data_IF_757157664252
#
_entry.id   IF_757157664252
#
_cell.length_a   1.000
_cell.length_b   1.000
_cell.length_c   1.000
_cell.angle_alpha   90.00
_cell.angle_beta   90.00
_cell.angle_gamma   90.00
#
_symmetry.space_group_name_H-M   'P 1'
#
loop_
_entity.id
_entity.type
_entity.pdbx_description
1 polymer ?
#
# COMPACT_ATOMS: atom_id res chain seq x y z
N UNK A 1 -8.16 40.19 49.85
CA UNK A 1 -9.04 39.85 49.20
C UNK A 1 -9.25 39.42 47.63
N UNK A 2 -9.20 38.06 47.75
CA UNK A 2 -8.94 36.95 46.86
C UNK A 2 -10.54 36.93 45.72
N UNK A 3 -10.47 37.54 44.46
CA UNK A 3 -11.97 37.26 43.67
C UNK A 3 -10.91 36.16 42.60
N UNK A 4 -12.54 35.38 43.06
CA UNK A 4 -12.23 33.81 41.89
C UNK A 4 -12.03 34.18 40.53
N UNK A 5 -11.48 33.51 39.42
CA UNK A 5 -10.73 33.93 38.20
C UNK A 5 -11.72 32.73 37.39
N UNK A 6 -13.01 33.02 37.19
CA UNK A 6 -13.96 32.16 36.75
C UNK A 6 -13.44 32.43 35.17
N UNK A 7 -12.77 31.57 34.97
CA UNK A 7 -12.62 31.05 33.48
C UNK A 7 -13.56 30.33 33.10
N UNK A 8 -14.23 30.36 31.86
CA UNK A 8 -15.80 30.07 32.30
C UNK A 8 -15.33 28.44 30.95
N UNK A 9 -15.71 27.35 31.56
CA UNK A 9 -15.92 25.90 31.32
C UNK A 9 -15.94 26.16 29.97
N UNK A 10 -16.82 26.32 29.30
CA UNK A 10 -17.60 26.58 28.01
C UNK A 10 -16.22 26.85 27.17
N UNK A 11 -15.14 27.48 27.37
CA UNK A 11 -14.03 28.16 26.58
C UNK A 11 -13.60 26.60 26.49
N UNK A 12 -13.13 25.98 27.46
CA UNK A 12 -12.25 24.67 27.64
C UNK A 12 -12.99 23.15 26.20
N UNK A 13 -14.38 23.61 26.79
CA UNK A 13 -14.92 22.35 26.14
C UNK A 13 -14.93 22.82 24.56
N UNK A 14 -15.36 24.19 24.28
CA UNK A 14 -14.97 24.82 22.64
C UNK A 14 -13.79 23.76 22.25
N UNK A 15 -12.89 24.16 22.69
CA UNK A 15 -10.95 24.01 22.14
C UNK A 15 -10.98 22.65 22.36
N UNK A 16 -11.24 21.84 23.03
CA UNK A 16 -11.26 20.07 23.25
C UNK A 16 -12.40 19.59 21.98
N UNK A 17 -13.44 20.33 21.40
CA UNK A 17 -14.01 19.24 20.82
C UNK A 17 -13.52 19.84 19.67
N UNK A 18 -12.93 21.44 18.96
CA UNK A 18 -11.83 21.92 17.87
C UNK A 18 -10.60 20.70 17.87
N UNK A 19 -10.11 20.43 18.66
CA UNK A 19 -9.08 19.73 18.80
C UNK A 19 -9.39 18.24 18.23
N UNK A 20 -10.58 17.90 19.23
CA UNK A 20 -10.63 16.40 18.68
C UNK A 20 -11.02 16.03 17.09
N UNK A 21 -12.35 17.37 16.66
CA UNK A 21 -12.60 17.84 15.25
C UNK A 21 -11.78 17.83 14.19
N UNK A 22 -9.95 18.18 14.66
CA UNK A 22 -8.81 18.61 13.86
C UNK A 22 -7.92 16.79 13.61
N UNK A 23 -8.18 16.40 15.15
CA UNK A 23 -7.35 15.03 15.20
C UNK A 23 -8.53 14.08 14.50
N UNK A 24 -9.65 14.36 14.07
CA UNK A 24 -10.51 13.32 13.21
C UNK A 24 -10.08 13.58 12.27
N UNK A 25 -10.13 14.89 11.30
CA UNK A 25 -9.89 15.22 10.03
C UNK A 25 -8.55 15.02 9.53
N UNK A 26 -7.55 15.04 10.61
CA UNK A 26 -6.30 14.73 10.04
C UNK A 26 -5.97 13.04 10.54
N UNK A 27 -6.95 12.36 11.01
CA UNK A 27 -7.03 10.84 10.46
C UNK A 27 -7.73 10.37 9.39
N UNK A 28 -8.84 11.35 9.10
CA UNK A 28 -9.34 11.11 7.78
C UNK A 28 -8.78 11.60 6.19
N UNK A 29 -7.95 12.79 6.57
CA UNK A 29 -6.68 12.80 5.78
C UNK A 29 -5.69 11.60 5.93
N UNK A 30 -5.88 10.90 6.13
CA UNK A 30 -5.16 9.68 5.77
C UNK A 30 -6.11 8.70 5.00
N UNK A 31 -7.53 9.40 4.50
CA UNK A 31 -8.12 8.73 3.11
C UNK A 31 -7.48 8.90 1.82
N UNK A 32 -6.04 8.32 1.85
CA UNK A 32 -5.45 8.77 0.53
C UNK A 32 -6.75 8.62 -0.38
N UNK A 33 -7.19 10.10 -0.99
CA UNK A 33 -8.32 9.93 -2.12
C UNK A 33 -7.52 9.03 -2.99
N UNK A 34 -7.99 7.71 -3.44
CA UNK A 34 -8.17 6.51 -3.84
C UNK A 34 -8.29 7.40 -5.52
N UNK A 35 -7.18 7.54 -6.54
CA UNK A 35 -6.86 8.39 -7.36
C UNK A 35 -8.37 8.13 -8.68
N UNK A 36 -9.18 8.92 -9.14
CA UNK A 36 -10.27 8.47 -10.10
C UNK A 36 -9.59 7.56 -11.56
N UNK A 37 -10.29 6.90 -11.22
CA UNK A 37 -9.62 5.54 -11.72
C UNK A 37 -10.87 6.01 -13.61
N UNK A 38 -9.78 5.86 -14.59
CA UNK A 38 -10.65 5.97 -15.67
C UNK A 38 -11.14 4.50 -16.45
N UNK A 39 -12.74 4.88 -16.52
CA UNK A 39 -13.62 3.44 -16.56
C UNK A 39 -13.12 2.76 -17.72
N UNK A 40 -12.55 2.82 -19.07
CA UNK A 40 -11.74 2.48 -20.22
C UNK A 40 -11.08 1.60 -18.98
N UNK A 41 -9.88 1.80 -18.92
CA UNK A 41 -8.48 1.40 -18.28
C UNK A 41 -9.13 0.31 -17.07
N UNK A 42 -9.92 0.73 -16.34
CA UNK A 42 -10.57 -0.32 -15.05
C UNK A 42 -11.12 -1.25 -16.04
N UNK A 43 -11.66 -1.23 -17.27
CA UNK A 43 -12.69 -2.23 -17.34
C UNK A 43 -11.53 -3.34 -18.60
N UNK A 44 -10.76 -3.05 -18.70
CA UNK A 44 -9.37 -3.75 -19.16
C UNK A 44 -8.71 -4.23 -18.55
N UNK A 45 -8.34 -3.53 -17.34
CA UNK A 45 -7.52 -4.12 -16.28
C UNK A 45 -8.44 -5.38 -15.75
N UNK A 46 -10.27 -5.25 -15.61
CA UNK A 46 -10.75 -6.06 -14.83
C UNK A 46 -10.59 -7.44 -16.06
N UNK A 47 -10.70 -7.21 -17.70
CA UNK A 47 -11.07 -8.04 -18.64
C UNK A 47 -9.38 -9.32 -18.16
N UNK A 48 -8.32 -8.52 -18.00
CA UNK A 48 -6.55 -8.92 -17.86
C UNK A 48 -6.64 -9.94 -17.04
N UNK A 49 -7.36 -9.42 -15.27
CA UNK A 49 -7.13 -9.75 -14.54
C UNK A 49 -8.37 -11.49 -14.40
N UNK A 50 -9.43 -11.18 -15.17
CA UNK A 50 -10.61 -12.17 -15.41
C UNK A 50 -9.47 -13.51 -15.91
N UNK A 51 -8.61 -13.19 -17.22
CA UNK A 51 -8.09 -14.09 -17.83
C UNK A 51 -7.18 -14.80 -16.90
N UNK A 52 -6.45 -13.94 -15.93
CA UNK A 52 -5.59 -14.67 -14.91
C UNK A 52 -5.92 -15.50 -14.22
N UNK A 53 -6.89 -15.83 -14.00
CA UNK A 53 -7.84 -16.50 -12.89
C UNK A 53 -7.97 -17.77 -13.50
N UNK A 54 -8.02 -17.77 -15.14
CA UNK A 54 -7.82 -19.19 -15.75
C UNK A 54 -6.79 -19.59 -16.17
N UNK A 55 -5.98 -19.01 -16.58
CA UNK A 55 -4.44 -19.38 -17.16
C UNK A 55 -3.68 -17.92 -17.02
N UNK A 56 -2.63 -18.20 -16.02
CA UNK A 56 -1.79 -17.49 -15.24
C UNK A 56 -1.11 -16.52 -16.99
N UNK A 57 -0.20 -17.53 -17.65
CA UNK A 57 0.91 -17.12 -18.62
C UNK A 57 -0.57 -15.90 -19.74
N UNK A 58 -1.58 -16.14 -20.12
CA UNK A 58 -2.15 -16.05 -20.73
C UNK A 58 -2.80 -14.46 -20.10
N UNK A 59 -2.92 -14.31 -18.64
CA UNK A 59 -3.12 -13.57 -17.97
C UNK A 59 -2.07 -12.16 -17.86
N UNK A 60 -1.24 -12.87 -17.57
CA UNK A 60 0.41 -11.98 -18.03
C UNK A 60 0.58 -11.58 -19.50
N UNK A 61 0.45 -12.42 -20.21
CA UNK A 61 1.15 -11.64 -21.86
C UNK A 61 -0.41 -10.60 -21.94
N UNK A 62 -1.69 -10.59 -21.39
CA UNK A 62 -2.60 -9.29 -21.56
C UNK A 62 -2.40 -8.17 -21.45
N UNK A 63 -1.69 -8.08 -19.57
CA UNK A 63 -1.01 -7.20 -18.89
C UNK A 63 -0.44 -6.28 -19.12
N UNK A 64 0.87 -7.21 -19.74
CA UNK A 64 2.01 -6.78 -20.22
C UNK A 64 1.77 -5.53 -21.67
N UNK A 65 0.60 -5.90 -22.52
CA UNK A 65 0.39 -6.03 -24.05
C UNK A 65 -0.43 -4.32 -23.76
N UNK A 66 -1.03 -4.27 -22.27
CA UNK A 66 -1.77 -2.75 -21.92
C UNK A 66 -0.64 -1.53 -21.46
N UNK A 67 -0.51 -0.42 -22.57
CA UNK A 67 0.03 0.42 -22.50
C UNK A 67 -0.75 1.39 -22.50
N UNK A 68 -0.27 2.78 -21.95
CA UNK A 68 -0.83 4.14 -21.94
C UNK A 68 -2.29 4.38 -21.07
N UNK A 69 -1.72 3.25 -19.64
CA UNK A 69 -2.75 3.74 -18.39
C UNK A 69 -2.23 4.81 -17.62
N UNK A 70 -3.46 5.46 -17.69
CA UNK A 70 -3.50 6.47 -16.37
C UNK A 70 -2.19 6.00 -15.47
N UNK A 71 -1.27 6.95 -14.90
CA UNK A 71 -1.04 6.63 -13.34
C UNK A 71 -0.97 5.28 -12.58
N UNK A 72 -1.99 5.95 -12.08
CA UNK A 72 -2.26 4.98 -11.03
C UNK A 72 -3.03 3.36 -11.56
N UNK A 73 -3.88 3.85 -12.59
CA UNK A 73 -4.37 2.29 -13.19
C UNK A 73 -3.06 1.31 -13.88
N UNK A 74 -1.89 2.37 -14.14
CA UNK A 74 -0.57 1.43 -14.63
C UNK A 74 0.16 0.83 -13.22
N UNK A 75 0.49 1.68 -12.42
CA UNK A 75 0.46 1.34 -10.48
C UNK A 75 0.24 0.30 -10.10
N UNK A 76 -1.41 0.39 -10.50
CA UNK A 76 -2.74 -1.07 -10.04
C UNK A 76 -2.05 -2.41 -10.53
N UNK A 77 -1.94 -2.33 -12.11
CA UNK A 77 -2.12 -3.31 -12.96
C UNK A 77 0.00 -3.83 -12.83
N UNK A 78 1.20 -2.92 -12.62
CA UNK A 78 2.01 -3.85 -12.49
C UNK A 78 1.89 -4.09 -11.12
N UNK A 79 1.15 -4.24 -10.29
CA UNK A 79 0.92 -4.38 -9.08
C UNK A 79 0.70 -5.70 -8.98
N UNK A 80 0.04 -5.87 -10.06
CA UNK A 80 -1.02 -7.25 -9.97
C UNK A 80 0.13 -8.37 -10.82
N UNK A 81 0.72 -7.77 -12.07
CA UNK A 81 2.18 -8.71 -12.91
C UNK A 81 3.04 -8.78 -12.13
N UNK A 82 3.52 -8.29 -10.70
CA UNK A 82 3.87 -8.89 -9.94
C UNK A 82 3.81 -9.67 -8.89
N UNK A 83 2.59 -9.84 -8.67
CA UNK A 83 1.45 -10.85 -8.15
C UNK A 83 1.29 -11.86 -8.86
N UNK A 84 1.10 -12.06 -10.39
CA UNK A 84 1.21 -12.89 -11.36
C UNK A 84 2.43 -14.00 -11.27
N UNK A 85 3.70 -13.28 -11.43
CA UNK A 85 5.14 -13.50 -11.37
C UNK A 85 5.21 -14.12 -10.19
N UNK A 86 4.96 -13.91 -8.76
CA UNK A 86 5.13 -14.68 -7.70
C UNK A 86 4.28 -15.95 -7.90
N UNK A 87 3.27 -15.98 -8.21
CA UNK A 87 2.29 -17.26 -8.27
C UNK A 87 2.58 -18.27 -9.39
N UNK A 88 3.59 -17.87 -10.88
CA UNK A 88 4.58 -18.57 -11.50
C UNK A 88 5.76 -18.83 -10.64
N UNK A 89 5.96 -18.32 -9.66
CA UNK A 89 7.83 -18.58 -8.99
C UNK A 89 8.40 -18.27 -9.95
N UNK A 90 8.43 -17.22 -10.29
CA UNK A 90 9.28 -16.16 -11.07
C UNK A 90 9.63 -14.81 -10.42
N UNK A 91 10.72 -15.29 -9.32
CA UNK A 91 10.87 -14.10 -8.10
C UNK A 91 11.20 -13.28 -8.87
N UNK A 92 12.42 -13.39 -9.24
CA UNK A 92 13.42 -11.93 -10.00
C UNK A 92 12.53 -11.17 -11.07
N UNK A 93 11.31 -11.58 -11.74
CA UNK A 93 10.44 -10.68 -12.32
C UNK A 93 9.45 -9.68 -11.20
N UNK A 94 9.30 -10.57 -10.38
CA UNK A 94 8.02 -9.79 -9.58
C UNK A 94 9.04 -8.76 -8.62
N UNK A 95 10.26 -9.11 -8.45
CA UNK A 95 10.56 -8.15 -7.37
C UNK A 95 11.22 -7.26 -8.12
N UNK A 96 11.90 -6.95 -9.13
CA UNK A 96 11.78 -6.14 -10.32
C UNK A 96 11.00 -5.06 -10.29
N UNK A 97 9.42 -5.71 -10.52
CA UNK A 97 8.42 -4.66 -10.75
C UNK A 97 8.21 -4.72 -9.54
N UNK A 98 8.22 -4.52 -8.34
CA UNK A 98 7.63 -4.17 -7.15
C UNK A 98 9.26 -3.05 -6.69
N UNK A 99 9.95 -2.93 -6.63
CA UNK A 99 11.27 -2.26 -6.83
C UNK A 99 10.65 -1.01 -7.50
N UNK A 100 10.05 -1.22 -8.87
CA UNK A 100 9.55 0.16 -9.49
C UNK A 100 8.67 0.67 -8.63
N UNK A 101 7.55 -0.50 -8.40
CA UNK A 101 6.18 0.20 -7.31
C UNK A 101 6.79 1.30 -5.97
N UNK A 102 7.98 0.90 -5.50
CA UNK A 102 8.21 1.82 -4.35
C UNK A 102 8.35 2.96 -4.35
N UNK A 103 8.58 3.22 -5.66
CA UNK A 103 9.16 4.58 -6.11
C UNK A 103 8.18 5.55 -6.22
N UNK A 104 7.03 5.27 -6.14
CA UNK A 104 5.77 5.71 -6.19
C UNK A 104 4.71 6.04 -4.61
N UNK A 105 4.52 7.07 -4.57
CA UNK A 105 3.34 6.82 -3.33
C UNK A 105 2.15 6.85 -3.39
N UNK A 106 1.65 5.36 -3.83
CA UNK A 106 0.15 4.99 -4.17
C UNK A 106 -0.48 4.16 -2.74
N UNK A 107 -1.80 4.30 -3.02
CA UNK A 107 -2.31 3.38 -2.32
C UNK A 107 -2.24 2.15 -3.34
N UNK A 108 -1.76 1.10 -2.12
CA UNK A 108 -0.93 -0.28 -2.30
C UNK A 108 0.09 -0.71 -1.74
N UNK A 109 0.95 0.67 -1.66
CA UNK A 109 2.31 0.68 -1.30
C UNK A 109 2.99 -0.17 0.11
N UNK A 110 2.32 -0.40 0.87
CA UNK A 110 1.95 -1.35 1.98
C UNK A 110 2.23 -2.34 1.71
N UNK A 111 1.14 -3.14 0.83
CA UNK A 111 1.15 -4.30 0.08
C UNK A 111 2.64 -4.95 -0.50
N UNK A 112 3.01 -3.44 -1.46
CA UNK A 112 4.34 -3.77 -2.57
C UNK A 112 5.52 -4.10 -1.51
N UNK A 113 5.48 -3.30 -0.14
CA UNK A 113 6.64 -3.37 0.65
C UNK A 113 7.01 -4.88 1.36
N UNK A 114 5.52 -5.34 1.51
CA UNK A 114 5.62 -6.71 2.29
C UNK A 114 5.74 -7.86 1.16
N UNK A 115 5.03 -7.41 -0.43
CA UNK A 115 5.58 -8.35 -1.10
C UNK A 115 7.42 -9.18 -1.46
N UNK A 116 7.43 -7.32 -1.84
CA UNK A 116 8.63 -6.95 -2.05
C UNK A 116 10.01 -7.97 -0.78
N UNK A 117 9.25 -7.52 0.41
CA UNK A 117 10.25 -7.90 1.24
C UNK A 117 10.40 -9.15 1.90
N UNK A 118 9.41 -10.52 1.43
CA UNK A 118 9.23 -11.55 1.52
C UNK A 118 9.95 -12.28 0.41
N UNK A 119 9.87 -11.80 -0.76
CA UNK A 119 10.50 -12.29 -1.91
C UNK A 119 12.39 -12.07 -2.01
N UNK A 120 12.60 -10.79 -0.98
CA UNK A 120 13.55 -10.57 -0.96
C UNK A 120 14.59 -11.90 0.15
N UNK A 121 13.98 -11.92 0.87
CA UNK A 121 13.78 -12.78 2.25
C UNK A 121 14.18 -14.59 1.23
N UNK A 122 13.36 -14.85 0.54
CA UNK A 122 13.56 -16.00 -0.15
C UNK A 122 14.65 -16.07 -1.30
N UNK A 123 14.55 -15.21 -1.38
CA UNK A 123 16.13 -15.33 -2.53
C UNK A 123 17.18 -14.74 -1.72
N UNK A 124 17.35 -14.74 -0.33
CA UNK A 124 18.41 -15.05 0.50
C UNK A 124 19.28 -13.38 0.59
N UNK A 125 18.24 -12.48 0.28
CA UNK A 125 18.65 -10.89 0.04
C UNK A 125 18.25 -10.21 1.47
N UNK A 126 18.44 -10.63 2.85
CA UNK A 126 17.91 -10.50 4.18
C UNK A 126 18.24 -9.23 4.75
N UNK A 127 19.39 -8.63 3.41
CA UNK A 127 19.46 -6.98 4.15
C UNK A 127 17.82 -6.33 3.55
N UNK A 128 17.49 -6.18 2.41
CA UNK A 128 16.45 -5.74 1.69
C UNK A 128 15.34 -6.20 2.30
N UNK A 129 15.23 -7.37 2.81
CA UNK A 129 13.70 -7.54 3.49
C UNK A 129 14.08 -6.95 4.60
N UNK A 130 15.00 -6.96 5.99
CA UNK A 130 15.29 -6.38 6.51
C UNK A 130 14.41 -5.01 7.21
N UNK A 131 15.14 -4.29 5.79
CA UNK A 131 14.87 -2.99 5.47
C UNK A 131 13.83 -2.80 5.11
N UNK A 132 13.16 -3.51 4.10
CA UNK A 132 11.48 -3.00 3.36
C UNK A 132 10.93 -3.37 4.44
N UNK A 133 10.62 -4.85 5.70
CA UNK A 133 9.84 -4.80 6.41
C UNK A 133 9.96 -3.49 7.36
N UNK A 134 10.70 -3.42 8.12
CA UNK A 134 11.04 -2.36 9.43
C UNK A 134 10.31 -1.11 8.87
N UNK A 135 10.56 -0.67 7.12
CA UNK A 135 10.04 0.95 6.74
C UNK A 135 8.64 -0.05 6.40
N UNK A 136 7.66 -0.97 6.05
CA UNK A 136 6.86 -1.01 6.32
C UNK A 136 6.08 -1.12 7.79
N UNK A 137 6.93 -1.33 8.81
CA UNK A 137 6.44 -1.16 10.21
C UNK A 137 6.71 -0.10 10.62
N UNK A 138 7.27 1.36 9.94
CA UNK A 138 7.36 2.66 10.75
C UNK A 138 6.38 3.68 9.70
N UNK A 139 5.92 3.34 8.31
CA UNK A 139 5.31 4.10 7.57
C UNK A 139 3.87 3.89 7.73
N UNK A 140 3.51 2.58 7.49
CA UNK A 140 2.26 2.02 7.86
C UNK A 140 1.75 1.40 8.78
N UNK A 141 2.17 1.70 10.17
CA UNK A 141 2.19 0.69 11.44
C UNK A 141 0.38 0.56 11.32
N UNK A 142 -0.38 0.68 11.05
CA UNK A 142 -2.29 0.28 10.80
C UNK A 142 -2.23 -0.32 9.89
N UNK A 143 -1.06 -1.54 8.93
CA UNK A 143 -1.10 -1.93 8.11
C UNK A 143 -1.95 -3.23 8.32
N UNK A 144 -2.86 -4.18 7.09
CA UNK A 144 -2.94 -5.40 7.17
C UNK A 144 -1.52 -6.37 7.13
N UNK A 145 -0.64 -5.96 6.92
CA UNK A 145 0.55 -6.80 6.53
C UNK A 145 1.61 -6.74 7.57
N UNK A 146 0.99 -5.94 8.87
CA UNK A 146 2.37 -5.59 10.06
C UNK A 146 2.06 -6.97 11.15
N UNK A 147 1.17 -7.37 11.45
CA UNK A 147 0.85 -8.75 12.03
C UNK A 147 2.05 -9.94 11.63
N UNK A 148 1.68 -10.23 10.65
CA UNK A 148 3.10 -11.15 9.36
C UNK A 148 4.35 -10.46 9.20
N UNK A 149 4.60 -8.90 9.07
CA UNK A 149 5.89 -8.76 8.90
C UNK A 149 6.92 -8.79 10.26
N UNK A 150 6.10 -8.31 11.21
CA UNK A 150 6.63 -8.64 12.56
C UNK A 150 6.75 -10.34 12.91
N UNK A 151 6.02 -11.00 12.55
CA UNK A 151 6.02 -12.61 12.78
C UNK A 151 7.15 -12.57 11.68
N UNK A 152 7.39 -12.36 10.80
CA UNK A 152 8.66 -12.58 9.83
C UNK A 152 9.86 -12.04 10.72
N UNK A 153 9.72 -11.06 11.32
CA UNK A 153 11.00 -10.56 11.70
C UNK A 153 11.73 -11.17 13.19
N UNK A 154 10.73 -11.73 13.42
CA UNK A 154 11.16 -12.71 15.05
C UNK A 154 11.29 -13.65 14.23
N UNK A 155 11.71 -14.11 13.65
CA UNK A 155 12.50 -15.60 12.72
C UNK A 155 13.45 -15.23 12.23
N UNK A 156 13.80 -14.18 11.96
CA UNK A 156 15.26 -14.03 11.16
C UNK A 156 15.99 -13.55 12.59
#
# INVERSE_FOLDING_TARGET
MKSPFKIKTKSLVIFTLIAICVFVILKTNSIETIPSEDPTAFAQLEKAISISKFNLDDGITVLESLKELPDYTEYKKNYILARLYEKKKDYKHAILIYEKLLNKNYPLKERVLFHYAQLNALEGNDSTALKSFNKLLRDFPSSKSVPQAKYFLAQT
#
